data_IF_229580084830
#
_entry.id   IF_229580084830
#
_cell.length_a   1.000
_cell.length_b   1.000
_cell.length_c   1.000
_cell.angle_alpha   90.00
_cell.angle_beta   90.00
_cell.angle_gamma   90.00
#
_symmetry.space_group_name_H-M   'P 1'
#
loop_
_entity.id
_entity.type
_entity.pdbx_description
1 polymer ?
#
# COMPACT_ATOMS: atom_id res chain seq x y z
N UNK A 1 -18.05 8.77 -31.08
CA UNK A 1 -16.35 8.80 -30.72
C UNK A 1 -15.98 8.69 -29.66
N UNK A 2 -15.53 7.35 -29.55
CA UNK A 2 -15.07 7.02 -28.55
C UNK A 2 -13.62 7.74 -27.74
N UNK A 3 -13.81 8.36 -26.98
CA UNK A 3 -12.15 8.94 -26.92
C UNK A 3 -11.47 7.41 -25.99
N UNK A 4 -10.13 6.97 -26.47
CA UNK A 4 -9.68 5.51 -25.99
C UNK A 4 -9.06 6.34 -24.36
N UNK A 5 -9.13 5.59 -23.65
CA UNK A 5 -8.49 5.42 -22.23
C UNK A 5 -6.78 5.57 -22.53
N UNK A 6 -6.90 6.78 -22.54
CA UNK A 6 -4.88 6.88 -22.55
C UNK A 6 -4.25 6.39 -21.30
N UNK A 7 -3.63 6.10 -21.44
CA UNK A 7 -2.11 5.21 -20.69
C UNK A 7 -2.09 6.16 -19.72
N UNK A 8 -3.00 5.71 -18.52
CA UNK A 8 -2.33 5.97 -17.07
C UNK A 8 -0.88 5.84 -16.74
N UNK A 9 -0.22 6.50 -17.20
CA UNK A 9 0.94 6.13 -16.75
C UNK A 9 0.87 5.56 -15.23
N UNK A 10 1.36 4.27 -14.98
CA UNK A 10 1.36 3.89 -13.39
C UNK A 10 2.82 4.20 -13.09
N UNK A 11 2.43 5.26 -11.87
CA UNK A 11 3.63 5.51 -11.34
C UNK A 11 3.94 4.37 -9.99
N UNK A 12 5.43 3.91 -9.83
CA UNK A 12 5.98 3.12 -9.38
C UNK A 12 5.28 3.17 -8.00
N UNK A 13 5.20 2.21 -7.06
CA UNK A 13 4.54 2.30 -6.19
C UNK A 13 5.39 2.96 -5.19
N UNK A 14 4.95 3.90 -3.99
CA UNK A 14 6.35 4.62 -2.70
C UNK A 14 6.70 3.48 -2.40
N UNK A 15 6.22 2.22 -2.12
CA UNK A 15 7.13 1.41 -1.29
C UNK A 15 8.30 0.73 -1.97
N UNK A 16 8.21 0.68 -3.53
CA UNK A 16 9.02 -0.29 -4.41
C UNK A 16 10.39 1.12 -4.49
N UNK A 17 9.78 2.33 -4.65
CA UNK A 17 11.10 3.41 -4.71
C UNK A 17 11.72 3.64 -3.61
N UNK A 18 10.91 3.44 -2.21
CA UNK A 18 11.67 3.78 -1.27
C UNK A 18 12.90 2.70 -0.97
N UNK A 19 12.05 1.22 -1.09
CA UNK A 19 12.86 -0.04 -0.33
C UNK A 19 14.17 -0.26 -2.01
N UNK A 20 14.24 0.29 -3.64
CA UNK A 20 14.83 0.77 -4.03
C UNK A 20 16.08 1.47 -3.60
N UNK A 21 15.76 2.51 -2.86
CA UNK A 21 16.65 4.06 -2.86
C UNK A 21 17.37 3.43 -1.45
N UNK A 22 16.60 2.49 -0.93
CA UNK A 22 17.42 2.45 0.68
C UNK A 22 18.78 1.04 0.13
N UNK A 23 18.33 0.37 -0.43
CA UNK A 23 19.37 -0.67 -1.26
C UNK A 23 20.60 0.49 -1.72
N UNK A 24 20.20 1.96 -1.98
CA UNK A 24 21.50 2.33 -2.60
C UNK A 24 22.32 2.61 -1.37
N UNK A 25 21.46 3.03 -0.68
CA UNK A 25 22.26 3.85 0.70
C UNK A 25 23.78 3.68 0.69
N UNK A 26 24.18 4.13 0.75
CA UNK A 26 26.30 4.08 1.04
C UNK A 26 26.76 3.48 -0.39
N UNK A 27 26.21 3.79 -1.17
CA UNK A 27 27.25 3.18 -2.64
C UNK A 27 27.36 4.48 -3.51
N UNK A 28 28.23 4.42 -4.11
CA UNK A 28 28.66 5.27 -5.50
C UNK A 28 27.71 6.59 -5.74
N UNK A 29 27.49 7.78 -5.74
CA UNK A 29 26.88 8.78 -6.00
C UNK A 29 26.60 8.79 -7.15
N UNK A 30 27.64 8.28 -8.43
CA UNK A 30 27.65 8.10 -9.79
C UNK A 30 27.06 7.28 -10.40
N UNK A 31 26.76 6.07 -9.51
CA UNK A 31 25.66 5.13 -9.86
C UNK A 31 23.91 5.21 -9.92
N UNK A 32 23.73 6.24 -9.02
CA UNK A 32 22.43 6.17 -8.29
C UNK A 32 21.11 6.72 -9.59
N UNK A 33 21.81 7.06 -11.16
CA UNK A 33 20.91 7.29 -12.18
C UNK A 33 19.83 8.87 -11.65
N UNK A 34 19.02 8.54 -12.79
CA UNK A 34 17.96 10.10 -12.58
C UNK A 34 17.64 10.00 -11.22
N UNK A 35 17.56 11.27 -10.57
CA UNK A 35 16.70 11.53 -8.98
C UNK A 35 16.05 10.47 -8.48
N UNK A 36 16.48 9.65 -8.00
CA UNK A 36 15.26 8.26 -6.79
C UNK A 36 15.02 8.85 -6.37
N UNK A 37 15.57 9.70 -5.82
CA UNK A 37 14.97 10.62 -4.05
C UNK A 37 13.21 11.44 -4.84
N UNK A 38 13.85 12.04 -5.57
CA UNK A 38 12.52 12.93 -6.61
C UNK A 38 11.44 11.70 -7.03
N UNK A 39 11.84 10.89 -7.75
CA UNK A 39 10.94 9.92 -7.93
C UNK A 39 10.38 9.27 -6.66
N UNK A 40 10.53 8.77 -5.32
CA UNK A 40 10.44 8.58 -4.25
C UNK A 40 9.37 9.53 -3.84
N UNK A 41 10.09 11.19 -3.54
CA UNK A 41 8.71 12.34 -3.09
C UNK A 41 7.67 12.38 -4.20
N UNK A 42 7.66 12.24 -5.51
CA UNK A 42 6.65 12.87 -6.38
C UNK A 42 5.75 10.89 -5.98
N UNK A 43 5.82 9.70 -5.56
CA UNK A 43 5.16 9.12 -5.53
C UNK A 43 4.84 8.98 -3.97
N UNK A 44 5.37 9.56 -3.36
CA UNK A 44 4.55 10.05 -2.32
C UNK A 44 3.62 10.86 -2.12
N UNK A 45 3.77 12.18 -2.51
CA UNK A 45 2.86 13.18 -2.67
C UNK A 45 1.55 12.38 -3.34
N UNK A 46 1.91 11.93 -4.53
CA UNK A 46 0.89 11.22 -5.19
C UNK A 46 -0.11 10.08 -4.14
N UNK A 47 1.03 9.04 -3.61
CA UNK A 47 -0.10 8.04 -2.42
C UNK A 47 -0.82 8.54 -1.55
N UNK A 48 -0.16 9.95 -0.96
CA UNK A 48 -0.29 10.12 0.55
C UNK A 48 -1.60 11.10 0.77
N UNK A 49 -1.34 12.11 -0.63
CA UNK A 49 -2.61 13.06 -1.15
C UNK A 49 -4.02 12.77 0.13
N UNK A 50 -4.64 11.49 -0.31
CA UNK A 50 -5.64 11.65 0.45
C UNK A 50 -5.96 11.46 1.71
N UNK A 51 -5.19 11.18 2.37
CA UNK A 51 -4.34 10.74 4.19
C UNK A 51 -3.76 12.39 4.69
N UNK A 52 -4.27 13.56 4.18
CA UNK A 52 -3.51 14.49 4.81
C UNK A 52 -4.54 15.68 4.06
N UNK A 53 -4.60 16.71 4.77
CA UNK A 53 -5.06 17.65 4.21
C UNK A 53 -4.28 18.31 2.68
N UNK A 54 -2.84 18.87 3.12
CA UNK A 54 -2.03 19.05 1.85
C UNK A 54 -0.65 18.15 1.51
N UNK A 55 -0.22 17.98 0.60
CA UNK A 55 1.53 17.64 0.61
C UNK A 55 1.96 17.82 -0.40
N UNK A 56 3.33 18.56 -0.66
CA UNK A 56 3.82 18.78 -1.44
C UNK A 56 5.44 18.66 -1.43
N UNK A 57 6.19 19.18 -2.41
CA UNK A 57 7.73 19.39 -2.43
C UNK A 57 7.69 21.00 -2.18
N UNK A 58 8.72 20.98 -1.33
CA UNK A 58 9.24 22.71 -1.04
C UNK A 58 9.64 23.34 -2.28
N UNK A 59 9.29 24.27 -2.45
CA UNK A 59 9.86 25.05 -3.43
C UNK A 59 10.86 26.04 -3.07
N UNK A 60 11.17 26.26 -1.62
CA UNK A 60 11.94 27.24 -1.01
C UNK A 60 12.99 26.25 -0.54
N UNK A 61 13.05 25.36 0.07
CA UNK A 61 14.30 24.34 0.82
C UNK A 61 15.07 23.95 -0.43
N UNK A 62 16.80 23.95 -0.31
CA UNK A 62 17.60 22.82 -1.09
C UNK A 62 16.41 21.92 -1.91
N UNK A 63 16.50 21.61 -2.78
CA UNK A 63 16.32 20.32 -3.83
C UNK A 63 17.50 19.86 -4.63
N UNK A 64 18.26 18.65 -3.59
CA UNK A 64 19.35 17.90 -4.37
C UNK A 64 19.42 16.76 -4.63
N UNK A 65 19.99 15.72 -5.53
CA UNK A 65 19.69 14.66 -5.88
C UNK A 65 19.78 13.26 -4.61
N UNK A 66 20.32 14.20 -2.99
CA UNK A 66 20.34 13.63 -2.05
C UNK A 66 19.73 13.96 -1.03
N UNK A 67 19.23 15.18 -1.38
CA UNK A 67 18.56 15.36 0.03
C UNK A 67 16.81 15.96 -0.63
N UNK A 68 15.79 16.37 -0.42
CA UNK A 68 14.83 16.32 -0.77
C UNK A 68 13.83 16.98 0.24
N UNK A 69 12.98 17.78 0.61
CA UNK A 69 12.38 18.63 1.53
C UNK A 69 10.45 18.75 0.97
N UNK A 70 9.89 18.05 2.17
CA UNK A 70 8.26 17.57 1.77
C UNK A 70 7.72 18.17 2.32
N UNK A 71 7.05 18.95 2.66
CA UNK A 71 5.73 19.74 3.36
C UNK A 71 4.40 18.72 3.43
N UNK A 72 4.24 18.81 4.83
CA UNK A 72 2.90 17.83 5.05
C UNK A 72 1.71 19.14 5.96
N UNK A 73 0.77 18.47 5.93
CA UNK A 73 -0.36 19.30 6.81
C UNK A 73 -1.19 17.99 7.08
N UNK A 74 -0.90 17.82 7.98
CA UNK A 74 -2.22 16.30 8.52
C UNK A 74 -3.87 16.84 8.26
N UNK A 75 -4.12 15.80 8.84
CA UNK A 75 -5.88 16.27 8.65
C UNK A 75 -6.40 16.50 9.84
N UNK A 76 -5.50 16.36 10.86
CA UNK A 76 -5.95 17.39 12.27
C UNK A 76 -5.30 19.11 11.73
N UNK A 77 -4.86 19.16 11.30
CA UNK A 77 -4.53 20.00 10.54
C UNK A 77 -2.94 20.73 11.06
N UNK A 78 -1.96 19.70 11.97
CA UNK A 78 -0.56 19.89 12.38
C UNK A 78 0.23 20.30 10.43
N UNK A 79 0.68 20.80 10.89
CA UNK A 79 2.11 21.43 9.78
C UNK A 79 3.51 20.78 9.77
N UNK A 80 4.39 20.24 8.81
CA UNK A 80 5.41 19.29 9.31
C UNK A 80 6.18 19.92 8.09
N UNK A 81 7.35 20.20 8.39
CA UNK A 81 8.74 19.93 7.14
C UNK A 81 9.61 18.74 7.14
N UNK A 82 9.17 17.70 6.31
CA UNK A 82 9.83 16.75 6.08
C UNK A 82 11.14 16.72 5.58
N UNK A 83 12.43 15.86 5.92
CA UNK A 83 13.63 15.54 4.97
C UNK A 83 13.29 14.15 4.22
N UNK A 84 13.67 13.56 3.30
CA UNK A 84 13.70 12.93 2.38
C UNK A 84 15.56 12.76 1.99
N UNK A 85 15.81 11.39 2.69
CA UNK A 85 17.19 10.79 2.24
C UNK A 85 17.33 9.59 1.90
N UNK A 86 18.63 9.77 1.55
CA UNK A 86 18.66 7.93 1.13
C UNK A 86 18.75 6.84 2.68
N UNK A 87 18.84 7.78 4.03
CA UNK A 87 18.42 7.36 4.75
C UNK A 87 16.66 6.94 5.77
N UNK A 88 16.01 7.39 4.76
CA UNK A 88 14.75 7.45 5.04
C UNK A 88 14.00 9.05 4.68
N UNK A 89 12.99 9.14 5.61
CA UNK A 89 12.18 9.87 6.02
C UNK A 89 12.49 10.91 7.82
N UNK A 90 12.55 11.82 7.51
CA UNK A 90 12.77 12.39 9.37
C UNK A 90 12.14 13.81 9.26
N UNK A 91 11.27 14.20 10.25
CA UNK A 91 10.72 15.35 10.67
C UNK A 91 12.01 16.72 10.74
N UNK A 92 11.70 17.60 10.11
CA UNK A 92 12.82 18.55 10.21
C UNK A 92 12.33 19.85 10.89
N UNK A 93 10.99 20.58 10.55
CA UNK A 93 10.50 21.36 11.11
C UNK A 93 8.97 20.83 11.64
N UNK A 94 8.26 21.51 12.24
CA UNK A 94 6.88 21.39 12.40
C UNK A 94 6.25 23.26 11.99
N UNK A 95 6.37 23.24 11.10
CA UNK A 95 6.65 24.63 10.16
C UNK A 95 7.24 24.29 8.79
N UNK A 96 6.19 24.47 8.06
CA UNK A 96 6.22 24.47 6.07
C UNK A 96 8.11 24.84 5.99
N UNK A 97 8.47 24.80 4.62
CA UNK A 97 9.58 25.33 4.03
C UNK A 97 10.77 26.00 5.25
N UNK A 98 10.64 25.37 6.74
CA UNK A 98 11.45 25.22 7.97
C UNK A 98 12.21 24.32 7.90
N UNK A 99 13.61 23.97 8.33
CA UNK A 99 14.72 22.95 8.89
C UNK A 99 14.80 23.29 10.38
N UNK A 100 14.41 23.99 11.33
CA UNK A 100 13.94 24.46 12.46
C UNK A 100 13.38 23.35 13.27
N UNK A 101 14.39 22.26 13.85
CA UNK A 101 14.10 21.24 15.01
C UNK A 101 13.56 21.96 15.73
N UNK A 102 13.08 21.08 17.08
CA UNK A 102 12.72 21.71 18.35
C UNK A 102 13.46 20.27 19.51
N UNK A 103 14.51 20.98 20.06
CA UNK A 103 15.50 20.55 20.75
C UNK A 103 15.11 19.90 22.44
N UNK A 104 13.41 20.30 22.48
CA UNK A 104 12.77 19.78 23.51
C UNK A 104 12.15 18.74 22.73
N UNK A 105 12.01 18.01 21.86
CA UNK A 105 11.80 16.58 21.25
C UNK A 105 12.54 16.18 20.46
N UNK A 106 13.64 15.81 20.72
CA UNK A 106 14.38 15.02 20.22
C UNK A 106 14.11 14.12 19.24
N UNK A 107 13.58 13.09 20.31
CA UNK A 107 13.13 12.27 19.55
C UNK A 107 12.38 12.04 18.47
N UNK A 108 11.57 12.95 17.98
CA UNK A 108 10.70 13.33 17.08
C UNK A 108 11.92 14.18 15.93
N UNK A 109 12.74 14.91 15.98
CA UNK A 109 13.47 15.27 14.90
C UNK A 109 14.36 14.73 14.57
N UNK A 110 14.91 13.17 15.14
CA UNK A 110 16.36 12.90 14.60
C UNK A 110 15.64 11.25 14.22
N UNK A 111 14.54 10.95 14.54
CA UNK A 111 14.42 9.79 14.13
C UNK A 111 14.17 9.57 12.40
N UNK A 112 14.82 8.58 11.72
CA UNK A 112 14.50 8.67 10.24
C UNK A 112 13.41 7.36 10.12
N UNK A 113 12.43 7.28 9.21
CA UNK A 113 11.34 6.61 9.44
C UNK A 113 11.98 6.13 7.95
N UNK A 114 11.72 4.34 7.23
CA UNK A 114 11.95 3.77 6.16
C UNK A 114 11.03 4.21 5.26
N UNK A 115 9.77 4.70 5.72
CA UNK A 115 8.91 5.10 4.15
C UNK A 115 8.02 5.72 5.21
N UNK A 116 7.74 7.11 4.59
CA UNK A 116 6.41 7.80 4.69
C UNK A 116 5.10 7.72 5.25
N UNK A 117 4.70 6.28 5.13
CA UNK A 117 3.70 5.61 5.76
C UNK A 117 3.96 5.36 7.48
N UNK A 118 4.92 4.93 7.55
CA UNK A 118 5.42 4.56 9.00
C UNK A 118 5.53 5.84 9.69
N UNK A 119 5.96 7.19 9.11
CA UNK A 119 6.14 8.50 9.59
C UNK A 119 4.55 9.15 10.09
N UNK A 120 3.90 8.88 8.94
CA UNK A 120 2.65 9.35 9.11
C UNK A 120 1.56 8.85 10.04
N UNK A 121 1.81 7.37 9.98
CA UNK A 121 0.99 6.79 11.55
C UNK A 121 1.60 7.92 12.99
N UNK A 122 2.80 7.88 12.83
CA UNK A 122 3.12 8.31 14.39
C UNK A 122 2.93 9.98 14.27
N UNK A 123 2.65 10.55 12.83
CA UNK A 123 2.43 11.92 12.79
C UNK A 123 0.94 12.37 13.10
N UNK A 124 -0.17 11.29 12.58
CA UNK A 124 -1.87 11.42 12.33
C UNK A 124 -2.15 10.73 12.63
N UNK A 125 -3.11 10.69 14.25
CA UNK A 125 -3.63 9.93 14.91
C UNK A 125 -4.80 9.14 13.89
N UNK A 126 -5.50 9.86 12.91
CA UNK A 126 -6.81 9.91 12.09
C UNK A 126 -6.35 9.19 11.24
N UNK A 127 -4.85 9.29 10.21
CA UNK A 127 -4.57 8.35 9.29
C UNK A 127 -4.99 6.79 9.14
N UNK A 128 -4.71 6.58 10.36
CA UNK A 128 -5.32 4.64 9.82
C UNK A 128 -6.59 4.34 9.52
N UNK A 129 -7.58 5.66 9.95
CA UNK A 129 -9.31 5.31 9.75
C UNK A 129 -9.28 5.93 7.99
N UNK A 130 -8.73 6.59 7.53
CA UNK A 130 -8.72 7.20 6.17
C UNK A 130 -8.37 5.79 5.50
N UNK A 131 -6.99 5.63 5.93
CA UNK A 131 -6.43 4.33 4.75
C UNK A 131 -7.71 3.28 5.09
N UNK A 132 -8.21 2.22 6.27
CA UNK A 132 -8.69 1.47 6.33
C UNK A 132 -10.45 1.98 5.33
N UNK A 133 -10.68 3.56 5.15
CA UNK A 133 -12.10 3.70 4.59
C UNK A 133 -11.10 3.15 2.48
N UNK A 134 -10.34 4.04 2.60
CA UNK A 134 -9.91 4.01 1.20
C UNK A 134 -9.37 2.44 0.69
N UNK A 135 -9.38 1.50 1.84
CA UNK A 135 -8.86 0.54 1.18
C UNK A 135 -10.67 -0.20 1.30
N UNK A 136 -11.21 0.39 1.77
CA UNK A 136 -12.70 -0.53 1.86
C UNK A 136 -13.69 -0.08 0.83
N UNK A 137 -13.24 1.33 -0.03
CA UNK A 137 -13.36 2.01 -0.98
C UNK A 137 -12.88 1.12 -2.42
N UNK A 138 -11.77 1.02 -2.50
CA UNK A 138 -11.00 0.11 -3.65
C UNK A 138 -11.51 -1.17 -3.33
N UNK A 139 -11.82 -1.94 -2.70
CA UNK A 139 -12.69 -3.28 -2.70
C UNK A 139 -13.88 -3.43 -2.97
N UNK A 140 -14.40 -2.83 -2.83
CA UNK A 140 -16.11 -2.54 -3.13
C UNK A 140 -16.19 -2.04 -4.39
N UNK A 141 -15.28 -1.30 -5.41
CA UNK A 141 -14.94 -0.99 -6.63
C UNK A 141 -14.94 -2.22 -7.58
N UNK A 142 -13.85 -3.00 -6.74
CA UNK A 142 -13.75 -4.20 -7.34
C UNK A 142 -14.57 -5.44 -7.22
N UNK A 143 -15.48 -5.41 -6.52
CA UNK A 143 -16.55 -6.07 -6.23
C UNK A 143 -17.51 -5.89 -7.46
N UNK A 144 -18.12 -4.47 -7.36
CA UNK A 144 -18.80 -4.30 -8.35
C UNK A 144 -18.75 -4.35 -9.66
N UNK A 145 -17.08 -4.28 -9.68
CA UNK A 145 -16.85 -4.55 -11.29
C UNK A 145 -16.91 -5.80 -12.19
N UNK A 146 -16.90 -6.88 -10.86
CA UNK A 146 -17.07 -8.43 -11.38
C UNK A 146 -18.64 -8.56 -11.40
N UNK A 147 -19.55 -8.04 -11.13
CA UNK A 147 -20.88 -8.10 -11.23
C UNK A 147 -21.46 -7.75 -12.17
N UNK A 148 -20.40 -6.79 -13.50
CA UNK A 148 -21.14 -6.39 -14.53
C UNK A 148 -20.84 -6.77 -15.71
N UNK A 149 -19.75 -7.93 -16.13
CA UNK A 149 -19.70 -8.93 -16.90
C UNK A 149 -20.53 -9.74 -17.13
N UNK A 150 -21.84 -9.95 -16.73
CA UNK A 150 -22.77 -10.96 -17.05
C UNK A 150 -23.97 -11.02 -17.69
N UNK A 151 -24.41 -9.55 -17.65
CA UNK A 151 -25.90 -8.87 -18.29
C UNK A 151 -25.70 -8.57 -19.60
N UNK A 152 -25.01 -9.30 -20.73
CA UNK A 152 -25.15 -8.99 -22.00
C UNK A 152 -25.28 -10.09 -22.95
N UNK A 153 -26.55 -11.33 -22.87
CA UNK A 153 -27.15 -12.01 -24.07
C UNK A 153 -28.12 -12.68 -23.22
N UNK A 154 -29.02 -12.10 -22.67
CA UNK A 154 -30.74 -12.92 -22.56
C UNK A 154 -32.08 -11.92 -22.87
N UNK A 155 -31.96 -11.54 -23.70
CA UNK A 155 -33.43 -10.93 -24.73
C UNK A 155 -33.83 -11.38 -25.99
N UNK A 156 -34.12 -12.54 -25.97
CA UNK A 156 -35.50 -12.81 -27.47
C UNK A 156 -36.24 -13.82 -26.37
N UNK A 157 -37.15 -13.02 -26.12
CA UNK A 157 -38.49 -14.05 -25.52
C UNK A 157 -39.43 -14.31 -26.80
N UNK A 158 -39.77 -15.81 -26.82
CA UNK A 158 -41.07 -15.87 -27.43
C UNK A 158 -41.85 -17.21 -27.00
N UNK A 159 -43.10 -16.59 -26.77
CA UNK A 159 -44.18 -17.59 -25.60
C UNK A 159 -44.46 -18.62 -26.51
N UNK A 160 -45.60 -19.26 -25.63
CA UNK A 160 -46.18 -20.68 -25.88
C UNK A 160 -46.05 -22.01 -25.89
N UNK A 161 -46.73 -23.05 -24.95
CA UNK A 161 -47.13 -23.95 -24.85
C UNK A 161 -48.30 -24.73 -25.43
N UNK A 162 -48.92 -25.66 -25.82
CA UNK A 162 -48.78 -26.43 -24.96
C UNK A 162 -48.95 -27.86 -25.33
N UNK A 163 -49.14 -28.92 -24.65
CA UNK A 163 -49.75 -30.29 -24.53
C UNK A 163 -49.11 -31.95 -24.27
N UNK A 164 -49.12 -32.39 -22.95
CA UNK A 164 -49.38 -33.60 -22.41
C UNK A 164 -48.75 -34.88 -23.38
N UNK A 165 -48.29 -35.67 -22.44
CA UNK A 165 -48.65 -37.01 -22.85
C UNK A 165 -47.47 -37.94 -22.31
N UNK A 166 -48.10 -38.89 -21.09
CA UNK A 166 -47.60 -40.19 -20.30
C UNK A 166 -46.00 -40.85 -20.85
N UNK A 167 -45.64 -41.25 -19.72
CA UNK A 167 -45.36 -42.31 -19.28
C UNK A 167 -44.63 -42.88 -18.22
N UNK A 168 -44.77 -43.64 -17.42
CA UNK A 168 -44.36 -43.97 -16.01
C UNK A 168 -43.26 -45.17 -16.36
N UNK A 169 -42.01 -45.36 -15.56
CA UNK A 169 -41.16 -46.48 -14.95
C UNK A 169 -40.53 -46.56 -13.94
N UNK A 170 -40.27 -46.63 -12.75
CA UNK A 170 -39.69 -47.37 -11.92
C UNK A 170 -37.86 -47.20 -12.62
N UNK A 171 -37.04 -46.92 -11.42
CA UNK A 171 -36.49 -48.35 -10.53
C UNK A 171 -35.63 -47.71 -9.45
N UNK A 172 -36.29 -48.45 -7.98
CA UNK A 172 -34.28 -48.44 -6.96
C UNK A 172 -33.26 -48.04 -6.99
N UNK A 173 -33.39 -47.43 -5.60
CA UNK A 173 -32.54 -48.12 -4.51
C UNK A 173 -30.92 -47.84 -4.59
N UNK A 174 -30.34 -47.40 -3.81
CA UNK A 174 -29.26 -47.44 -2.56
C UNK A 174 -28.64 -46.41 -1.94
N UNK A 175 -28.23 -45.92 -1.11
CA UNK A 175 -27.75 -46.85 0.07
C UNK A 175 -25.80 -47.10 0.15
N UNK A 176 -25.10 -46.77 0.48
CA UNK A 176 -24.77 -45.71 2.02
C UNK A 176 -23.20 -46.25 2.66
N UNK A 177 -22.91 -45.35 3.81
CA UNK A 177 -21.55 -45.33 4.50
C UNK A 177 -20.28 -45.06 3.93
N UNK A 178 -20.16 -43.91 4.96
CA UNK A 178 -19.25 -43.84 5.99
C UNK A 178 -17.82 -44.37 6.03
N UNK A 179 -16.40 -43.94 6.08
CA UNK A 179 -16.13 -43.43 7.76
C UNK A 179 -15.15 -43.33 7.40
N UNK A 180 -14.12 -42.25 8.75
CA UNK A 180 -13.21 -42.01 9.06
C UNK A 180 -11.39 -41.64 8.95
N UNK A 181 -11.01 -40.79 9.41
CA UNK A 181 -10.06 -40.32 10.29
C UNK A 181 -8.63 -40.93 9.49
N UNK A 182 -7.80 -40.17 9.47
CA UNK A 182 -6.46 -39.94 10.49
C UNK A 182 -5.80 -38.92 10.54
N UNK A 183 -5.03 -38.54 11.71
CA UNK A 183 -4.02 -37.37 12.09
C UNK A 183 -2.49 -38.13 11.91
N UNK A 184 -1.53 -37.43 11.54
CA UNK A 184 0.28 -37.46 12.36
C UNK A 184 0.42 -36.58 11.89
N UNK A 185 0.81 -35.89 13.31
CA UNK A 185 2.32 -36.03 13.61
C UNK A 185 3.47 -35.59 12.82
N UNK A 186 4.11 -34.47 13.49
CA UNK A 186 5.51 -34.31 13.15
C UNK A 186 6.01 -34.26 14.72
N UNK A 187 6.78 -34.84 14.95
CA UNK A 187 7.89 -35.23 16.23
C UNK A 187 9.24 -34.37 15.39
N UNK A 188 10.24 -34.52 16.15
CA UNK A 188 11.94 -34.18 16.33
C UNK A 188 12.07 -32.63 16.12
N UNK A 189 13.16 -31.71 16.71
CA UNK A 189 14.21 -32.10 17.78
C UNK A 189 15.96 -32.05 17.29
N UNK A 190 15.98 -31.70 18.36
CA UNK A 190 17.87 -30.91 17.86
C UNK A 190 18.42 -30.47 17.54
N UNK A 191 19.89 -29.39 17.42
CA UNK A 191 20.32 -28.78 18.43
C UNK A 191 21.30 -27.73 18.32
N UNK A 192 21.75 -26.54 18.87
CA UNK A 192 23.05 -26.40 18.44
C UNK A 192 22.97 -24.95 20.09
N UNK A 193 24.56 -25.76 20.68
CA UNK A 193 25.61 -24.89 21.18
C UNK A 193 26.73 -24.06 20.46
N UNK A 194 26.92 -22.78 20.96
CA UNK A 194 28.15 -22.67 21.33
C UNK A 194 28.64 -21.54 22.12
N UNK A 195 29.22 -21.15 22.55
CA UNK A 195 29.98 -20.51 23.85
C UNK A 195 30.71 -19.92 23.30
N UNK A 196 31.43 -18.54 23.57
CA UNK A 196 32.43 -18.21 23.73
C UNK A 196 32.43 -16.62 24.67
N UNK A 197 33.55 -17.02 25.67
CA UNK A 197 33.90 -15.59 26.59
C UNK A 197 34.97 -14.99 26.08
N UNK A 198 35.02 -14.08 26.56
CA UNK A 198 36.16 -12.77 26.19
C UNK A 198 36.13 -11.86 27.30
N UNK A 199 37.17 -11.80 28.13
CA UNK A 199 37.72 -10.82 28.98
C UNK A 199 38.27 -9.88 28.33
#
# INVERSE_FOLDING_TARGET
MTVPITNLRSFPSLTRVSTKNRSLHGTNPQSRGESSLELEAVAAVHELSFAVKTISVSEILPRTPDLIFVNVTTVEGQSYCLELTLKGWRVTSLRHDCMQGDYTRLNLFTVYYDTLYDLIDKLSPDYKNLFSEKLAQKLRVLQAAEDDDFTASASFSSTTSPTNMSNNLNSETAMCHKTSIERSQTNDVISREENDDSS
#
